data_IF_981309230269
#
_entry.id   IF_981309230269
#
_cell.length_a   1.000
_cell.length_b   1.000
_cell.length_c   1.000
_cell.angle_alpha   90.00
_cell.angle_beta   90.00
_cell.angle_gamma   90.00
#
_symmetry.space_group_name_H-M   'P 1'
#
loop_
_entity.id
_entity.type
_entity.pdbx_description
1 polymer ?
#
# COMPACT_ATOMS: atom_id res chain seq x y z
N UNK A 1 8.25 37.87 -22.26
CA UNK A 1 8.62 37.11 -22.81
C UNK A 1 7.40 36.12 -22.70
N UNK A 2 6.52 36.03 -23.10
CA UNK A 2 5.87 34.42 -22.31
C UNK A 2 6.46 33.07 -22.85
N UNK A 3 6.65 33.01 -21.03
CA UNK A 3 7.38 31.07 -21.39
C UNK A 3 6.57 30.44 -21.42
N UNK A 4 6.28 29.57 -22.29
CA UNK A 4 5.38 28.28 -22.19
C UNK A 4 6.17 27.19 -22.12
N UNK A 5 5.69 26.37 -21.54
CA UNK A 5 6.58 25.15 -20.54
C UNK A 5 5.71 24.11 -20.62
N UNK A 6 5.49 22.86 -21.15
CA UNK A 6 5.32 21.94 -20.77
C UNK A 6 6.11 20.33 -20.30
N UNK A 7 5.32 20.07 -19.11
CA UNK A 7 6.40 19.25 -18.93
C UNK A 7 5.34 17.62 -18.44
N UNK A 8 5.44 16.38 -19.06
CA UNK A 8 4.70 15.88 -18.72
C UNK A 8 5.72 14.52 -17.60
N UNK A 9 5.59 14.38 -16.71
CA UNK A 9 5.77 13.61 -15.38
C UNK A 9 5.47 12.15 -15.84
N UNK A 10 6.47 11.01 -15.61
CA UNK A 10 5.51 9.62 -14.96
C UNK A 10 6.38 9.43 -13.65
N UNK A 11 5.56 9.05 -12.81
CA UNK A 11 5.90 8.65 -11.51
C UNK A 11 5.97 7.12 -11.38
N UNK A 12 6.22 6.38 -10.19
CA UNK A 12 6.20 5.22 -9.73
C UNK A 12 6.83 5.14 -8.72
N UNK A 13 5.95 4.83 -7.44
CA UNK A 13 6.94 4.25 -6.20
C UNK A 13 6.92 2.75 -6.09
N UNK A 14 8.27 2.63 -5.79
CA UNK A 14 8.57 1.20 -6.26
C UNK A 14 9.54 0.91 -5.29
N UNK A 15 9.23 -0.08 -4.00
CA UNK A 15 9.87 -0.23 -3.62
C UNK A 15 10.68 -1.92 -3.39
N UNK A 16 11.92 -1.53 -3.80
CA UNK A 16 13.14 -2.24 -3.95
C UNK A 16 13.53 -3.50 -2.53
N UNK A 17 13.18 -4.53 -2.72
CA UNK A 17 14.08 -5.78 -1.93
C UNK A 17 15.12 -6.38 -2.70
N UNK A 18 16.63 -6.73 -1.77
CA UNK A 18 17.07 -7.62 -2.69
C UNK A 18 17.54 -8.58 -1.55
N UNK A 19 17.81 -9.98 -2.19
CA UNK A 19 18.31 -11.15 -1.39
C UNK A 19 19.51 -11.78 -2.12
N UNK A 20 20.18 -12.02 -1.84
CA UNK A 20 21.80 -13.02 -2.28
C UNK A 20 21.42 -13.70 -3.42
N UNK A 21 23.05 -13.92 -3.67
CA UNK A 21 23.67 -15.27 -3.56
C UNK A 21 24.93 -15.43 -4.73
N UNK A 22 26.04 -16.07 -4.25
CA UNK A 22 27.11 -15.63 -4.49
C UNK A 22 28.43 -16.68 -5.76
N UNK A 23 29.56 -16.75 -5.40
CA UNK A 23 30.31 -16.50 -6.96
C UNK A 23 30.79 -18.31 -6.99
N UNK A 24 31.01 -18.15 -8.86
CA UNK A 24 31.96 -19.45 -8.87
C UNK A 24 32.94 -18.49 -10.17
N UNK A 25 33.89 -19.00 -10.61
CA UNK A 25 35.09 -18.16 -11.04
C UNK A 25 35.77 -19.41 -12.41
N UNK A 26 36.98 -18.26 -12.78
CA UNK A 26 37.87 -18.68 -14.18
C UNK A 26 38.03 -17.64 -15.62
N UNK A 27 38.73 -17.00 -16.10
CA UNK A 27 39.87 -17.24 -16.02
C UNK A 27 40.69 -16.01 -16.96
N UNK A 28 40.87 -15.07 -17.05
CA UNK A 28 42.76 -15.03 -17.47
C UNK A 28 42.41 -14.68 -19.14
N UNK A 29 43.60 -13.39 -19.08
CA UNK A 29 44.24 -12.57 -20.08
C UNK A 29 43.86 -11.00 -19.76
N UNK A 30 44.17 -9.72 -20.55
CA UNK A 30 45.86 -9.42 -19.88
C UNK A 30 46.39 -8.29 -20.76
N UNK A 31 46.77 -7.38 -20.41
CA UNK A 31 47.14 -5.68 -20.80
C UNK A 31 46.57 -4.77 -20.70
N UNK A 32 46.54 -3.98 -20.33
CA UNK A 32 48.04 -3.28 -19.69
C UNK A 32 47.92 -2.36 -18.54
N UNK A 33 49.01 -1.98 -17.86
CA UNK A 33 49.29 -1.42 -16.99
C UNK A 33 49.79 0.09 -16.83
N UNK A 34 48.89 1.00 -15.74
CA UNK A 34 49.83 2.68 -15.33
C UNK A 34 49.31 2.39 -14.03
N UNK A 35 50.14 2.83 -13.07
CA UNK A 35 49.95 2.82 -12.13
C UNK A 35 49.80 4.07 -11.45
N UNK A 36 48.82 4.25 -9.61
CA UNK A 36 48.68 5.17 -9.04
C UNK A 36 48.28 4.06 -7.70
N UNK A 37 48.52 4.66 -6.91
CA UNK A 37 48.71 4.12 -5.29
C UNK A 37 47.20 4.66 -4.76
N UNK A 38 46.80 3.67 -3.88
CA UNK A 38 45.56 3.55 -3.03
C UNK A 38 45.37 4.45 -1.81
N UNK A 39 44.33 5.31 -2.02
CA UNK A 39 43.46 5.86 -1.13
C UNK A 39 42.38 4.94 -0.50
N UNK A 40 42.05 4.55 0.66
CA UNK A 40 41.10 3.74 1.25
C UNK A 40 40.15 5.09 1.52
N UNK A 41 39.29 4.79 0.59
CA UNK A 41 38.25 5.74 0.58
C UNK A 41 36.66 4.95 0.91
N UNK A 42 35.93 4.96 2.44
CA UNK A 42 34.71 4.02 2.67
C UNK A 42 33.49 3.93 1.47
N UNK A 43 33.27 3.08 1.56
CA UNK A 43 32.12 3.28 0.47
C UNK A 43 31.33 4.42 0.80
N UNK A 44 30.80 5.07 0.20
CA UNK A 44 29.59 6.47 0.75
C UNK A 44 28.67 5.11 -0.48
N UNK A 45 27.11 4.88 -0.17
CA UNK A 45 26.12 4.29 -0.68
C UNK A 45 25.89 6.26 -2.07
N UNK A 46 25.52 5.36 -3.20
CA UNK A 46 24.96 6.21 -4.06
C UNK A 46 24.12 6.99 -3.48
N UNK A 47 24.47 8.07 -4.48
CA UNK A 47 23.84 9.71 -3.98
C UNK A 47 22.06 9.53 -3.78
N UNK A 48 21.51 9.53 -2.97
CA UNK A 48 20.08 9.55 -3.18
C UNK A 48 20.03 10.84 -4.45
N UNK A 49 19.31 10.52 -5.46
CA UNK A 49 19.03 11.37 -6.16
C UNK A 49 17.99 11.92 -6.10
N UNK A 50 18.21 13.74 -5.23
CA UNK A 50 17.63 14.80 -5.00
C UNK A 50 16.28 14.48 -5.63
N UNK A 51 14.91 14.54 -4.88
CA UNK A 51 13.73 14.86 -6.02
C UNK A 51 13.92 16.13 -7.04
N UNK A 52 13.60 15.98 -8.16
CA UNK A 52 13.97 16.94 -8.94
C UNK A 52 13.64 18.28 -8.43
N UNK A 53 14.74 18.89 -8.69
CA UNK A 53 14.39 20.65 -8.44
C UNK A 53 13.41 20.88 -9.43
N UNK A 54 12.53 21.02 -8.74
CA UNK A 54 11.08 22.06 -8.92
C UNK A 54 11.80 23.26 -9.33
N UNK A 55 12.52 23.90 -10.68
CA UNK A 55 13.18 25.17 -10.86
C UNK A 55 11.82 26.21 -10.06
N UNK A 56 12.21 26.83 -9.18
CA UNK A 56 10.86 27.29 -8.99
C UNK A 56 10.85 28.93 -9.26
N UNK A 57 10.00 28.87 -10.26
CA UNK A 57 10.27 30.00 -11.04
C UNK A 57 9.96 31.55 -10.59
N UNK A 58 9.95 31.59 -9.12
CA UNK A 58 9.51 33.12 -8.26
C UNK A 58 10.87 33.64 -7.65
N UNK A 59 12.11 32.68 -8.31
CA UNK A 59 13.42 33.45 -7.43
C UNK A 59 13.77 33.53 -6.25
N UNK A 60 13.11 32.86 -5.34
CA UNK A 60 13.17 32.49 -3.61
C UNK A 60 14.56 32.22 -3.76
N UNK A 61 15.64 32.86 -3.23
CA UNK A 61 17.14 32.56 -2.87
C UNK A 61 16.58 32.96 -1.15
N UNK A 62 16.48 32.05 -0.59
CA UNK A 62 15.59 32.13 1.19
C UNK A 62 15.48 30.68 1.71
N UNK A 63 15.92 30.19 2.51
CA UNK A 63 15.36 29.19 3.44
C UNK A 63 13.97 29.21 3.54
N UNK A 64 12.91 28.21 3.38
CA UNK A 64 11.74 27.85 3.55
C UNK A 64 11.53 29.00 4.81
N UNK A 65 9.91 29.03 5.14
CA UNK A 65 9.68 29.64 6.03
C UNK A 65 9.76 28.65 6.95
N UNK A 66 10.08 28.43 8.33
CA UNK A 66 9.99 27.49 9.20
C UNK A 66 8.70 26.98 9.03
N UNK A 67 8.40 25.37 8.57
CA UNK A 67 7.79 24.35 8.14
C UNK A 67 6.46 25.18 9.27
N UNK A 68 5.43 25.52 9.16
CA UNK A 68 4.16 25.40 10.24
C UNK A 68 4.47 24.01 10.87
N UNK A 69 4.62 23.69 12.22
CA UNK A 69 4.81 21.96 12.16
C UNK A 69 3.36 22.09 12.03
N UNK A 70 3.31 20.99 11.33
CA UNK A 70 2.38 20.30 10.85
C UNK A 70 1.42 20.02 12.33
N UNK A 71 0.34 20.48 12.42
CA UNK A 71 -0.76 20.02 13.59
C UNK A 71 -0.59 18.26 13.05
N UNK A 72 -0.26 17.44 13.96
CA UNK A 72 -0.17 16.16 13.62
C UNK A 72 -1.86 15.76 13.05
N UNK A 73 -2.08 15.53 11.90
CA UNK A 73 -2.94 14.93 11.47
C UNK A 73 -3.65 14.13 12.90
N UNK A 74 -5.26 14.33 13.39
CA UNK A 74 -5.94 13.74 14.03
C UNK A 74 -5.35 12.74 14.12
N UNK A 75 -5.12 11.64 15.05
CA UNK A 75 -4.75 10.29 14.92
C UNK A 75 -5.44 9.76 15.00
N UNK A 76 -6.13 9.11 13.30
CA UNK A 76 -7.57 8.56 13.00
C UNK A 76 -7.16 7.25 13.30
N UNK A 77 -7.98 6.99 14.67
CA UNK A 77 -8.00 5.36 14.70
C UNK A 77 -7.52 4.75 14.35
N UNK A 78 -6.80 3.25 13.92
CA UNK A 78 -6.46 2.47 13.29
C UNK A 78 -7.73 2.24 12.62
N UNK A 79 -7.79 1.87 11.24
CA UNK A 79 -8.98 1.42 11.29
C UNK A 79 -9.44 -0.14 11.58
N UNK A 80 -11.01 -0.18 12.45
CA UNK A 80 -11.20 -0.99 13.04
C UNK A 80 -11.94 -2.21 12.38
N UNK A 81 -10.45 -3.10 11.67
CA UNK A 81 -10.85 -4.26 10.96
C UNK A 81 -11.79 -5.46 12.23
N UNK A 82 -13.03 -5.21 11.91
CA UNK A 82 -13.79 -6.54 13.11
C UNK A 82 -13.47 -7.76 11.87
N UNK A 83 -12.75 -8.75 12.46
CA UNK A 83 -12.66 -9.92 12.25
C UNK A 83 -14.08 -10.63 13.06
N UNK A 84 -14.57 -11.86 12.35
CA UNK A 84 -16.25 -12.40 12.98
C UNK A 84 -15.50 -13.01 14.48
N UNK A 85 -16.14 -13.05 15.50
CA UNK A 85 -15.62 -13.48 16.67
C UNK A 85 -15.41 -15.20 16.28
N UNK A 86 -14.33 -15.50 16.46
CA UNK A 86 -13.98 -16.95 16.30
C UNK A 86 -14.55 -17.55 17.44
N UNK A 87 -15.55 -18.60 16.87
CA UNK A 87 -16.53 -19.23 17.54
C UNK A 87 -15.92 -20.22 19.08
N UNK A 88 -15.77 -19.87 19.87
CA UNK A 88 -15.71 -20.13 21.16
C UNK A 88 -16.92 -22.06 21.39
N UNK A 89 -16.07 -22.76 20.54
CA UNK A 89 -17.07 -23.94 20.75
C UNK A 89 -16.50 -24.29 22.27
N UNK A 90 -17.34 -24.91 22.86
CA UNK A 90 -18.24 -25.71 23.82
C UNK A 90 -17.16 -25.92 24.78
N UNK A 91 -15.99 -25.58 25.73
CA UNK A 91 -15.08 -26.78 26.48
C UNK A 91 -15.97 -27.83 27.04
N UNK A 92 -15.69 -28.89 26.00
CA UNK A 92 -15.54 -30.06 26.06
C UNK A 92 -15.54 -30.73 27.42
N UNK A 93 -16.43 -31.22 28.28
CA UNK A 93 -16.81 -32.07 29.50
C UNK A 93 -16.55 -32.93 29.15
N UNK A 94 -15.76 -33.51 30.08
CA UNK A 94 -14.87 -34.80 30.08
C UNK A 94 -16.36 -35.96 30.19
N UNK A 95 -16.80 -36.10 29.51
CA UNK A 95 -17.36 -37.68 29.69
C UNK A 95 -16.50 -38.57 28.39
N UNK A 96 -15.62 -39.65 29.21
CA UNK A 96 -15.11 -40.41 28.55
C UNK A 96 -15.68 -41.38 28.00
N UNK A 97 -16.09 -41.69 26.68
CA UNK A 97 -16.86 -42.81 25.68
C UNK A 97 -14.83 -43.45 25.56
N UNK A 98 -14.98 -44.52 25.22
CA UNK A 98 -14.04 -44.85 25.02
C UNK A 98 -13.27 -43.99 23.89
N UNK A 99 -12.03 -44.18 24.33
CA UNK A 99 -11.17 -43.23 23.07
C UNK A 99 -10.72 -44.24 22.38
N UNK A 100 -11.18 -44.10 20.98
CA UNK A 100 -10.83 -45.14 19.86
C UNK A 100 -9.36 -44.13 19.59
N UNK A 101 -8.51 -45.01 19.65
CA UNK A 101 -7.13 -44.94 19.17
C UNK A 101 -6.24 -45.70 18.05
N UNK A 102 -5.85 -44.29 17.09
CA UNK A 102 -5.66 -44.73 16.20
C UNK A 102 -3.77 -44.86 15.57
N UNK A 103 -3.10 -46.13 15.28
CA UNK A 103 -1.57 -45.86 15.13
C UNK A 103 -1.32 -45.30 14.10
N UNK A 104 -0.76 -43.76 13.99
CA UNK A 104 -0.54 -43.46 13.03
C UNK A 104 0.78 -43.03 12.91
N UNK A 105 1.26 -43.45 11.44
CA UNK A 105 2.76 -43.48 10.79
C UNK A 105 3.19 -42.51 10.04
N UNK A 106 2.25 -42.19 9.36
CA UNK A 106 2.58 -41.00 8.60
C UNK A 106 1.75 -39.72 8.46
N UNK A 107 1.65 -38.83 8.21
CA UNK A 107 0.31 -37.58 7.79
C UNK A 107 1.02 -36.80 6.64
N UNK A 108 -0.05 -37.16 5.76
CA UNK A 108 -0.46 -35.99 4.10
C UNK A 108 -0.82 -34.65 4.85
N UNK A 109 -0.02 -33.64 4.37
CA UNK A 109 -1.29 -32.46 3.79
C UNK A 109 -1.32 -32.11 2.38
N UNK A 110 -2.16 -32.16 1.99
CA UNK A 110 -2.79 -31.65 0.83
C UNK A 110 -3.03 -30.14 0.89
N UNK A 111 -3.22 -29.54 -0.18
CA UNK A 111 -3.74 -28.32 -0.88
C UNK A 111 -2.89 -27.01 -0.15
N UNK A 112 -1.80 -27.35 0.23
CA UNK A 112 -0.88 -26.03 0.53
C UNK A 112 -0.29 -25.41 -0.69
N UNK A 113 -0.34 -24.26 -0.93
CA UNK A 113 0.73 -23.57 -1.99
C UNK A 113 1.40 -22.53 -1.08
N UNK A 114 1.14 -22.01 0.02
CA UNK A 114 1.97 -20.84 0.81
C UNK A 114 2.86 -21.48 1.10
N UNK A 115 3.03 -22.62 2.15
CA UNK A 115 4.04 -23.24 3.20
C UNK A 115 4.70 -24.23 2.20
N UNK A 116 5.90 -25.18 2.52
CA UNK A 116 6.41 -25.74 1.97
C UNK A 116 6.19 -26.97 2.63
N UNK A 117 6.41 -28.58 2.39
CA UNK A 117 6.09 -29.75 2.72
C UNK A 117 7.03 -29.55 4.41
N UNK A 118 8.43 -29.36 4.39
CA UNK A 118 9.51 -29.04 5.20
C UNK A 118 8.79 -28.12 6.56
N UNK A 119 8.01 -27.19 6.59
CA UNK A 119 7.45 -26.54 7.40
C UNK A 119 6.25 -26.64 7.71
N UNK A 120 5.46 -27.63 7.23
CA UNK A 120 4.40 -28.60 7.46
C UNK A 120 4.63 -29.88 8.52
N UNK A 121 5.90 -30.01 8.07
CA UNK A 121 6.42 -31.73 8.57
C UNK A 121 7.04 -30.97 9.90
N UNK A 122 7.30 -29.72 9.99
CA UNK A 122 7.63 -29.37 11.35
C UNK A 122 6.71 -29.56 12.29
N UNK A 123 5.41 -29.08 11.95
CA UNK A 123 4.12 -28.71 12.99
C UNK A 123 3.86 -30.56 13.26
N UNK A 124 3.68 -31.57 12.20
CA UNK A 124 2.80 -32.84 12.12
C UNK A 124 3.87 -34.12 12.91
N UNK A 125 5.28 -33.57 12.73
CA UNK A 125 6.12 -34.47 13.73
C UNK A 125 5.98 -35.29 15.02
N UNK A 126 5.13 -34.20 15.47
CA UNK A 126 5.24 -34.46 17.13
C UNK A 126 4.13 -35.39 16.95
N UNK A 127 3.27 -35.71 15.96
CA UNK A 127 1.77 -36.60 16.26
C UNK A 127 2.81 -37.67 15.02
N UNK A 128 3.26 -38.00 14.55
CA UNK A 128 4.12 -39.06 13.50
C UNK A 128 4.43 -40.46 14.58
N UNK A 129 4.43 -41.44 14.09
CA UNK A 129 4.76 -42.94 14.82
C UNK A 129 4.58 -42.96 15.82
N UNK A 130 3.12 -42.64 16.35
CA UNK A 130 2.41 -42.63 17.69
C UNK A 130 0.96 -42.82 17.40
N UNK A 131 0.18 -43.37 18.60
CA UNK A 131 -0.84 -43.61 18.64
C UNK A 131 -1.57 -42.17 18.78
N UNK A 132 -2.90 -41.65 18.49
CA UNK A 132 -3.27 -40.31 17.89
C UNK A 132 -4.71 -41.20 19.17
N UNK A 133 -4.98 -40.00 19.95
CA UNK A 133 -6.68 -40.08 19.86
C UNK A 133 -7.39 -39.21 18.62
N UNK A 134 -8.58 -38.95 19.02
CA UNK A 134 -9.73 -37.78 18.27
C UNK A 134 -9.29 -36.69 18.41
N UNK A 135 -8.88 -36.39 19.64
CA UNK A 135 -8.46 -35.31 20.75
C UNK A 135 -7.09 -34.70 19.82
N UNK A 136 -6.38 -35.41 19.98
CA UNK A 136 -4.54 -35.48 19.17
C UNK A 136 -4.82 -34.67 17.65
N UNK A 137 -6.11 -35.43 16.95
CA UNK A 137 -6.04 -35.24 15.62
C UNK A 137 -6.72 -33.84 15.50
N UNK A 138 -7.45 -33.95 16.26
CA UNK A 138 -8.15 -32.31 16.49
C UNK A 138 -6.95 -30.99 16.44
N UNK A 139 -5.91 -31.52 17.93
CA UNK A 139 -4.97 -30.46 18.01
C UNK A 139 -4.35 -30.20 16.87
N UNK A 140 -3.69 -31.51 16.21
CA UNK A 140 -2.88 -31.12 15.00
C UNK A 140 -3.54 -30.68 14.07
N UNK A 141 -5.04 -30.41 13.81
CA UNK A 141 -5.61 -30.04 12.60
C UNK A 141 -5.42 -28.17 13.07
N UNK A 142 -5.89 -28.04 14.17
CA UNK A 142 -5.96 -26.68 15.17
C UNK A 142 -4.34 -26.35 14.60
N UNK A 143 -3.17 -26.77 15.31
CA UNK A 143 -1.87 -26.44 14.55
C UNK A 143 -1.89 -25.94 13.09
N UNK A 144 -2.08 -26.84 12.18
CA UNK A 144 -2.29 -26.52 10.83
C UNK A 144 -2.70 -25.08 10.95
N UNK A 145 -3.91 -25.25 10.97
CA UNK A 145 -4.56 -24.07 10.80
C UNK A 145 -3.92 -22.52 11.35
N UNK A 146 -3.26 -22.96 12.70
CA UNK A 146 -2.60 -21.61 13.40
C UNK A 146 -1.52 -21.00 12.56
N UNK A 147 -0.65 -22.01 11.76
CA UNK A 147 0.53 -21.88 11.05
C UNK A 147 0.04 -21.06 10.27
N UNK A 148 -1.44 -21.01 9.59
CA UNK A 148 -1.81 -20.08 8.57
C UNK A 148 -2.16 -18.74 8.97
N UNK A 149 -3.18 -18.84 9.99
CA UNK A 149 -3.29 -18.10 10.88
C UNK A 149 -2.47 -17.08 11.26
N UNK A 150 -1.30 -17.43 11.85
CA UNK A 150 -0.36 -16.60 12.58
C UNK A 150 0.29 -16.00 11.55
N UNK A 151 0.43 -15.90 10.47
CA UNK A 151 0.92 -16.02 9.30
C UNK A 151 -0.07 -14.60 8.17
N UNK A 152 -0.60 -14.68 8.70
CA UNK A 152 -1.94 -13.13 7.80
C UNK A 152 -2.73 -13.85 7.02
N UNK A 153 -3.18 -15.57 6.83
CA UNK A 153 -4.02 -16.06 5.84
C UNK A 153 -4.89 -16.81 7.00
N UNK A 154 -6.14 -15.93 7.52
CA UNK A 154 -6.97 -15.42 8.02
C UNK A 154 -8.29 -16.27 8.13
N UNK A 155 -8.45 -16.62 6.60
CA UNK A 155 -9.96 -17.69 6.01
C UNK A 155 -9.17 -19.18 5.70
N UNK A 156 -7.93 -19.35 5.58
CA UNK A 156 -7.39 -20.50 5.50
C UNK A 156 -7.52 -21.61 6.43
N UNK A 157 -7.28 -22.57 6.52
CA UNK A 157 -7.73 -23.84 7.58
C UNK A 157 -7.58 -24.95 7.12
N UNK A 158 -6.87 -26.17 7.87
CA UNK A 158 -7.12 -27.57 8.09
C UNK A 158 -8.40 -28.17 7.93
N UNK A 159 -8.93 -29.52 7.47
CA UNK A 159 -9.79 -30.20 7.66
C UNK A 159 -9.33 -31.27 7.47
N UNK A 160 -10.02 -32.19 8.03
CA UNK A 160 -10.18 -33.42 8.24
C UNK A 160 -11.03 -34.61 7.57
N UNK A 161 -10.74 -34.68 5.84
CA UNK A 161 -11.90 -35.07 5.58
C UNK A 161 -11.90 -36.62 5.57
N UNK A 162 -13.30 -36.92 4.94
CA UNK A 162 -13.84 -38.14 5.23
C UNK A 162 -12.69 -39.24 4.25
N UNK A 163 -12.13 -39.94 5.56
CA UNK A 163 -11.24 -41.09 4.72
C UNK A 163 -11.27 -42.82 5.64
N UNK A 164 -11.13 -43.43 4.82
CA UNK A 164 -10.13 -44.88 6.00
C UNK A 164 -8.86 -44.61 5.87
N UNK A 165 -8.70 -44.87 7.37
CA UNK A 165 -7.63 -45.22 7.92
C UNK A 165 -6.47 -46.58 7.19
N UNK A 166 -6.37 -45.92 5.84
CA UNK A 166 -5.17 -48.01 5.72
C UNK A 166 -3.73 -47.27 6.55
N UNK A 167 -2.94 -48.60 6.86
CA UNK A 167 -1.71 -48.93 6.88
C UNK A 167 -1.15 -47.49 8.21
N UNK A 168 -1.69 -47.06 8.38
CA UNK A 168 -2.02 -45.96 9.88
C UNK A 168 -1.49 -43.92 9.02
N UNK A 169 -1.84 -44.38 7.68
CA UNK A 169 -1.56 -43.17 6.91
C UNK A 169 -3.14 -42.09 7.18
N UNK A 170 -2.99 -40.75 7.51
CA UNK A 170 -4.08 -40.17 7.64
C UNK A 170 -3.83 -38.53 6.76
N UNK A 171 -4.57 -37.83 6.06
CA UNK A 171 -4.40 -37.40 5.44
C UNK A 171 -5.11 -35.83 5.52
N UNK A 172 -4.41 -34.76 6.48
CA UNK A 172 -5.30 -33.06 6.05
C UNK A 172 -5.11 -32.46 5.04
N UNK A 173 -6.54 -31.90 4.79
CA UNK A 173 -6.34 -30.91 3.75
C UNK A 173 -6.51 -29.47 3.85
N UNK A 174 -5.58 -28.66 3.50
CA UNK A 174 -5.76 -27.47 3.67
C UNK A 174 -6.73 -26.44 2.62
N UNK A 175 -7.32 -25.93 3.12
CA UNK A 175 -8.42 -24.86 2.24
C UNK A 175 -7.66 -23.30 2.72
N UNK A 176 -6.79 -23.37 1.23
CA UNK A 176 -6.38 -21.90 1.06
C UNK A 176 -7.47 -20.78 1.34
N UNK A 177 -7.92 -19.71 1.87
CA UNK A 177 -8.85 -18.78 1.54
C UNK A 177 -8.75 -17.84 0.66
N UNK A 178 -9.77 -17.31 -0.49
CA UNK A 178 -9.76 -16.38 -0.80
C UNK A 178 -10.85 -15.30 -0.22
N UNK A 179 -10.34 -13.95 -1.19
CA UNK A 179 -11.51 -13.43 -1.01
C UNK A 179 -12.09 -12.95 -2.57
N UNK A 180 -13.35 -13.81 -2.23
CA UNK A 180 -14.37 -13.45 -3.90
C UNK A 180 -15.27 -12.54 -3.85
N UNK A 181 -15.46 -11.80 -2.83
CA UNK A 181 -15.81 -9.75 -3.19
C UNK A 181 -16.00 -8.87 -2.06
N UNK A 182 -16.16 -8.10 -2.49
CA UNK A 182 -15.61 -6.71 -2.04
C UNK A 182 -17.23 -5.70 -2.45
N UNK A 183 -17.47 -5.53 -1.50
CA UNK A 183 -18.72 -4.79 -1.28
C UNK A 183 -18.72 -3.60 -0.16
N UNK A 184 -18.41 -2.69 -1.34
CA UNK A 184 -18.79 -1.38 -1.36
C UNK A 184 -20.02 -0.48 -1.07
N UNK A 185 -20.06 0.40 0.21
CA UNK A 185 -21.23 1.10 0.57
C UNK A 185 -20.70 2.50 0.94
N UNK A 186 -21.30 3.85 0.83
CA UNK A 186 -21.50 4.51 0.80
C UNK A 186 -20.50 5.94 -0.37
N UNK A 187 -20.25 4.86 -1.11
CA UNK A 187 -19.34 5.55 -2.30
C UNK A 187 -20.51 6.45 -3.38
N UNK A 188 -20.22 7.86 -3.26
CA UNK A 188 -20.85 8.63 -3.83
C UNK A 188 -20.26 9.36 -5.22
N UNK A 189 -19.35 10.03 -5.10
CA UNK A 189 -17.98 10.28 -6.54
C UNK A 189 -17.35 9.29 -6.77
N UNK A 190 -16.55 8.18 -5.65
CA UNK A 190 -16.18 7.24 -6.46
C UNK A 190 -16.84 6.19 -6.98
N UNK A 191 -16.05 5.53 -7.96
CA UNK A 191 -16.78 4.44 -8.77
C UNK A 191 -16.24 2.74 -8.05
N UNK A 192 -16.81 2.01 -8.12
CA UNK A 192 -16.45 1.01 -7.19
C UNK A 192 -15.67 0.35 -7.95
N UNK A 193 -15.40 -0.23 -9.22
CA UNK A 193 -14.35 -0.38 -9.69
C UNK A 193 -12.33 0.09 -8.91
N UNK A 194 -12.76 1.17 -9.23
CA UNK A 194 -11.68 2.12 -9.08
C UNK A 194 -10.84 1.74 -7.49
N UNK A 195 -11.92 1.66 -6.67
CA UNK A 195 -11.86 1.36 -4.98
C UNK A 195 -11.51 -0.32 -4.55
N UNK A 196 -11.85 -1.35 -5.33
CA UNK A 196 -11.56 -2.51 -5.38
C UNK A 196 -10.50 -3.11 -5.81
N UNK A 197 -9.90 -2.67 -7.18
CA UNK A 197 -8.68 -2.98 -7.37
C UNK A 197 -7.25 -2.60 -6.73
N UNK A 198 -7.81 -1.50 -5.82
CA UNK A 198 -7.07 -0.60 -5.45
C UNK A 198 -6.70 -1.93 -3.87
N UNK A 199 -7.83 -2.22 -3.52
CA UNK A 199 -8.15 -2.80 -2.10
C UNK A 199 -7.68 -4.08 -2.08
N UNK A 200 -8.10 -4.68 -3.42
CA UNK A 200 -7.50 -6.44 -3.36
C UNK A 200 -6.41 -6.48 -3.82
N UNK A 201 -5.62 -5.29 -3.85
CA UNK A 201 -3.92 -5.54 -4.67
C UNK A 201 -3.30 -6.17 -3.63
N UNK A 202 -2.33 -6.96 -4.41
CA UNK A 202 -1.30 -7.96 -3.46
C UNK A 202 -2.22 -9.05 -2.46
N UNK A 203 -3.64 -8.70 -2.06
CA UNK A 203 -4.36 -9.45 -1.18
C UNK A 203 -4.47 -11.06 -1.38
N UNK A 204 -4.29 -11.43 -2.74
CA UNK A 204 -4.36 -12.93 -2.76
C UNK A 204 -4.56 -13.37 -4.10
N UNK A 205 -5.10 -14.63 -4.82
CA UNK A 205 -4.99 -15.64 -4.25
C UNK A 205 -3.84 -16.48 -3.51
N UNK A 206 -3.15 -17.17 -2.54
CA UNK A 206 -4.25 -17.33 -1.75
C UNK A 206 -4.34 -16.01 -0.65
N UNK A 207 -5.73 -15.81 0.05
CA UNK A 207 -6.50 -14.61 0.81
C UNK A 207 -4.94 -13.82 2.05
N UNK A 208 -4.40 -12.74 2.16
CA UNK A 208 -3.74 -12.32 3.30
C UNK A 208 -4.24 -10.64 3.82
N UNK A 209 -4.29 -10.79 5.11
CA UNK A 209 -4.68 -10.18 5.80
C UNK A 209 -4.03 -8.92 5.83
N UNK A 210 -2.54 -9.01 5.81
CA UNK A 210 -1.61 -8.16 6.20
C UNK A 210 -1.45 -7.28 4.76
N UNK A 211 -1.32 -7.58 3.84
CA UNK A 211 -1.40 -6.91 2.09
C UNK A 211 -2.29 -5.71 2.21
N UNK A 212 -3.71 -6.29 2.61
CA UNK A 212 -4.80 -5.64 2.33
C UNK A 212 -5.46 -4.82 3.34
N UNK A 213 -4.06 -4.81 4.80
CA UNK A 213 -4.67 -3.64 5.81
C UNK A 213 -3.69 -2.37 5.30
N UNK A 214 -2.43 -2.82 4.98
CA UNK A 214 -1.42 -1.66 4.60
C UNK A 214 -2.52 -1.14 2.87
N UNK A 215 -3.28 -1.40 2.52
CA UNK A 215 -3.91 -0.79 1.19
C UNK A 215 -5.07 -0.09 1.98
N UNK A 216 -5.35 -0.60 2.74
CA UNK A 216 -6.79 0.35 3.57
C UNK A 216 -6.22 1.70 4.54
N UNK A 217 -4.46 1.23 5.19
CA UNK A 217 -4.30 2.22 5.30
C UNK A 217 -3.71 3.32 4.46
N UNK A 218 -3.23 3.12 3.17
CA UNK A 218 -2.65 3.98 2.15
C UNK A 218 -3.98 4.96 1.92
N UNK A 219 -5.20 4.14 1.51
CA UNK A 219 -6.60 4.35 1.19
C UNK A 219 -6.88 5.63 2.43
N UNK A 220 -7.05 4.90 3.74
CA UNK A 220 -7.00 6.19 4.76
C UNK A 220 -6.29 7.55 4.27
N UNK A 221 -5.50 7.53 4.20
CA UNK A 221 -4.46 9.03 3.91
C UNK A 221 -5.04 9.61 2.46
N UNK A 222 -5.60 9.70 2.10
CA UNK A 222 -6.29 9.74 0.57
C UNK A 222 -7.05 11.37 1.46
N UNK A 223 -7.04 12.47 1.28
CA UNK A 223 -8.13 13.59 1.95
C UNK A 223 -9.15 13.61 1.51
N UNK A 224 -9.88 12.98 0.13
CA UNK A 224 -11.09 12.44 -0.02
C UNK A 224 -11.61 11.80 0.51
N UNK A 225 -11.52 10.70 1.62
CA UNK A 225 -12.42 9.65 2.14
C UNK A 225 -12.01 10.07 3.81
N UNK A 226 -13.09 10.30 4.09
CA UNK A 226 -13.35 10.84 5.44
C UNK A 226 -13.42 10.09 6.38
N UNK A 227 -13.82 8.49 6.40
CA UNK A 227 -13.37 7.59 6.68
C UNK A 227 -14.33 6.27 5.91
N UNK A 228 -13.04 5.47 6.85
CA UNK A 228 -13.49 4.03 5.70
C UNK A 228 -13.69 3.00 7.34
N UNK A 229 -14.48 2.31 7.26
CA UNK A 229 -14.55 0.94 8.02
C UNK A 229 -15.18 -0.02 7.12
N UNK A 230 -14.16 -1.33 7.48
CA UNK A 230 -14.13 -2.55 6.70
C UNK A 230 -14.28 -4.06 7.64
N UNK A 231 -15.37 -5.04 7.00
CA UNK A 231 -15.44 -5.85 8.06
C UNK A 231 -15.29 -7.25 6.95
N UNK A 232 -14.46 -8.07 7.51
CA UNK A 232 -14.51 -9.71 6.71
C UNK A 232 -15.71 -10.44 7.34
N UNK A 233 -16.73 -10.69 6.04
CA UNK A 233 -17.71 -11.98 6.47
C UNK A 233 -17.10 -12.86 5.84
N UNK A 234 -17.64 -14.10 6.46
CA UNK A 234 -17.53 -15.77 5.58
C UNK A 234 -18.13 -15.19 3.98
N UNK A 235 -17.94 -16.19 3.35
CA UNK A 235 -18.42 -16.79 1.74
C UNK A 235 -19.67 -17.45 2.13
N UNK A 236 -19.75 -18.35 0.68
CA UNK A 236 -21.24 -18.85 1.14
C UNK A 236 -20.14 -20.31 1.22
N UNK A 237 -18.81 -20.90 0.68
CA UNK A 237 -17.86 -21.72 0.71
C UNK A 237 -17.37 -22.03 1.89
N UNK A 238 -16.66 -22.85 2.70
CA UNK A 238 -15.66 -22.69 3.58
C UNK A 238 -14.18 -22.28 2.17
N UNK A 239 -13.35 -21.32 2.67
CA UNK A 239 -12.49 -20.53 2.23
C UNK A 239 -12.67 -19.32 1.86
N UNK A 240 -14.15 -19.13 1.14
CA UNK A 240 -14.37 -17.84 0.42
C UNK A 240 -14.93 -16.97 1.63
N UNK A 241 -14.35 -15.37 1.48
CA UNK A 241 -14.57 -14.39 2.71
C UNK A 241 -15.15 -13.57 1.45
N UNK A 242 -16.12 -12.69 2.14
CA UNK A 242 -16.58 -11.25 1.27
C UNK A 242 -16.10 -10.22 2.04
N UNK A 243 -15.44 -8.89 1.74
CA UNK A 243 -14.94 -7.68 2.78
C UNK A 243 -16.31 -6.76 2.32
N UNK A 244 -16.67 -6.47 3.51
CA UNK A 244 -17.75 -5.30 3.38
C UNK A 244 -17.17 -4.11 3.56
N UNK A 245 -17.18 -3.02 2.89
CA UNK A 245 -16.47 -1.81 2.96
C UNK A 245 -17.64 -0.55 3.31
N UNK A 246 -17.34 0.12 4.31
CA UNK A 246 -18.51 1.22 4.63
C UNK A 246 -17.48 2.41 4.53
N UNK A 247 -17.49 3.38 3.67
CA UNK A 247 -16.98 4.93 3.56
C UNK A 247 -17.51 5.84 3.62
N UNK A 248 -17.39 6.85 4.23
CA UNK A 248 -17.38 8.42 4.08
C UNK A 248 -16.97 8.94 2.85
N UNK A 249 -17.60 9.87 2.29
CA UNK A 249 -16.49 10.45 0.60
C UNK A 249 -16.25 11.71 1.34
N UNK A 250 -15.41 12.56 1.47
CA UNK A 250 -15.11 14.05 0.85
C UNK A 250 -15.95 14.79 0.06
N UNK A 251 -16.38 16.19 0.46
CA UNK A 251 -16.85 16.62 -0.94
C UNK A 251 -15.67 16.90 -1.88
N UNK A 252 -16.04 16.64 -3.39
CA UNK A 252 -15.14 16.80 -4.21
C UNK A 252 -14.18 18.26 -4.91
N UNK A 253 -15.48 18.99 -4.43
CA UNK A 253 -14.94 20.34 -4.59
C UNK A 253 -14.11 21.34 -3.80
N UNK A 254 -13.12 21.98 -4.19
CA UNK A 254 -12.96 22.86 -3.25
C UNK A 254 -12.46 24.51 -3.83
N UNK A 255 -12.43 25.54 -3.02
CA UNK A 255 -12.03 27.07 -3.52
C UNK A 255 -12.05 27.65 -2.58
N UNK A 256 -10.79 28.46 -3.20
CA UNK A 256 -10.49 29.27 -1.94
C UNK A 256 -9.27 30.50 -2.72
N UNK A 257 -9.10 31.18 -1.64
CA UNK A 257 -8.89 32.55 -2.09
C UNK A 257 -7.05 33.04 -1.47
N UNK A 258 -6.37 33.01 -1.50
CA UNK A 258 -4.90 33.67 -0.68
C UNK A 258 -4.80 35.18 -1.65
N UNK A 259 -4.01 35.72 -0.65
CA UNK A 259 -3.41 37.04 -0.45
C UNK A 259 -1.88 36.92 0.56
N UNK A 260 -1.07 37.34 -0.35
CA UNK A 260 0.36 36.81 0.32
C UNK A 260 1.35 38.19 -0.58
N UNK A 261 2.40 37.79 0.47
CA UNK A 261 3.51 38.57 -0.17
C UNK A 261 5.19 37.71 -0.65
N UNK A 262 4.63 36.80 -1.43
CA UNK A 262 5.66 35.84 -1.56
C UNK A 262 6.08 35.82 -3.13
N UNK A 263 5.53 36.51 -3.70
CA UNK A 263 6.10 37.46 -4.89
C UNK A 263 7.42 38.28 -4.55
N UNK A 264 7.92 38.13 -5.95
CA UNK A 264 9.26 38.61 -6.07
C UNK A 264 9.04 40.59 -6.01
N UNK A 265 9.84 41.26 -4.89
CA UNK A 265 9.86 42.03 -4.87
C UNK A 265 9.91 42.99 -6.49
N UNK A 266 11.03 42.76 -6.76
CA UNK A 266 11.28 43.23 -8.60
C UNK A 266 10.18 43.05 -9.35
N UNK A 267 9.00 42.00 -9.25
CA UNK A 267 7.51 42.40 -10.13
C UNK A 267 6.42 42.34 -9.01
N UNK A 268 6.57 43.35 -7.96
CA UNK A 268 5.56 43.11 -6.47
C UNK A 268 5.51 41.94 -5.95
N UNK A 269 5.73 42.08 -4.65
CA UNK A 269 5.53 41.16 -4.02
C UNK A 269 4.43 40.34 -3.04
N UNK A 270 3.34 41.80 -2.81
CA UNK A 270 2.05 41.70 -2.88
C UNK A 270 1.32 40.65 -4.05
N UNK A 271 0.89 39.54 -4.00
CA UNK A 271 0.10 38.41 -5.10
C UNK A 271 -1.58 38.17 -4.31
N UNK A 272 -2.52 38.34 -5.37
CA UNK A 272 -3.70 37.52 -4.94
C UNK A 272 -3.87 36.57 -5.88
N UNK A 273 -3.94 35.33 -5.22
CA UNK A 273 -4.38 34.10 -5.70
C UNK A 273 -5.90 33.21 -5.37
N UNK A 274 -6.45 32.92 -6.65
CA UNK A 274 -7.87 32.31 -7.00
C UNK A 274 -7.95 31.01 -7.13
N UNK A 275 -8.32 29.83 -6.24
CA UNK A 275 -7.79 28.29 -6.25
C UNK A 275 -8.94 27.51 -6.37
N UNK A 276 -9.57 26.65 -7.32
CA UNK A 276 -10.67 25.81 -7.60
C UNK A 276 -9.99 24.54 -7.68
N UNK A 277 -10.15 23.78 -7.14
CA UNK A 277 -9.99 21.93 -7.16
C UNK A 277 -11.01 21.22 -7.03
N UNK A 278 -10.97 20.18 -8.12
CA UNK A 278 -11.87 19.29 -8.15
C UNK A 278 -11.39 17.99 -8.17
N UNK A 279 -11.51 17.48 -7.13
CA UNK A 279 -10.79 15.88 -6.39
C UNK A 279 -11.74 14.81 -6.95
N UNK A 280 -11.11 14.07 -7.73
CA UNK A 280 -12.30 12.91 -8.14
C UNK A 280 -13.56 13.32 -8.95
N UNK A 281 -13.24 14.04 -10.16
CA UNK A 281 -14.07 14.89 -10.82
C UNK A 281 -14.91 13.35 -11.46
N UNK A 282 -14.01 12.36 -12.12
CA UNK A 282 -14.97 11.16 -12.81
C UNK A 282 -14.80 10.06 -12.42
N UNK A 283 -14.46 10.03 -10.88
CA UNK A 283 -14.92 9.05 -10.32
C UNK A 283 -13.45 8.03 -10.12
N UNK A 284 -12.76 8.48 -10.82
CA UNK A 284 -11.34 7.70 -10.95
C UNK A 284 -10.31 7.99 -10.10
N UNK A 285 -10.75 9.28 -9.28
CA UNK A 285 -9.57 9.30 -8.54
C UNK A 285 -8.23 10.69 -9.30
N UNK A 286 -8.59 11.11 -10.18
CA UNK A 286 -8.84 12.37 -11.35
C UNK A 286 -8.16 13.37 -9.96
N UNK A 287 -7.32 14.96 -10.61
CA UNK A 287 -7.12 15.53 -9.70
C UNK A 287 -7.15 16.77 -10.73
N UNK A 288 -8.00 17.93 -10.33
CA UNK A 288 -7.93 19.09 -11.66
C UNK A 288 -7.76 20.24 -10.55
N UNK A 289 -6.26 20.98 -10.63
CA UNK A 289 -6.27 22.52 -10.46
C UNK A 289 -6.22 23.59 -11.18
N UNK A 290 -7.12 24.69 -10.74
CA UNK A 290 -6.71 25.61 -11.48
C UNK A 290 -6.59 27.10 -11.03
N UNK A 291 -5.88 27.82 -10.67
CA UNK A 291 -5.03 28.71 -9.84
C UNK A 291 -5.04 29.96 -10.84
N UNK A 292 -5.49 30.93 -10.93
CA UNK A 292 -5.49 32.19 -11.22
C UNK A 292 -5.39 33.05 -10.24
N UNK A 293 -4.28 34.08 -10.56
CA UNK A 293 -3.94 35.47 -10.00
C UNK A 293 -3.30 36.62 -10.50
N UNK A 294 -2.43 37.43 -9.72
CA UNK A 294 -1.95 38.71 -10.42
C UNK A 294 -1.05 39.37 -9.56
N UNK A 295 -0.06 39.75 -9.74
CA UNK A 295 0.67 40.95 -8.94
C UNK A 295 1.17 42.38 -9.62
N UNK A 296 1.53 42.80 -8.84
CA UNK A 296 2.12 44.61 -10.07
C UNK A 296 2.61 44.03 -10.70
N UNK A 297 3.50 42.74 -11.14
CA UNK A 297 4.40 42.84 -12.22
C UNK A 297 4.41 41.64 -12.49
N UNK A 298 3.61 40.55 -12.22
CA UNK A 298 2.98 39.56 -13.09
C UNK A 298 1.24 39.17 -13.24
N UNK A 299 1.08 39.52 -14.05
CA UNK A 299 -0.27 39.57 -15.14
C UNK A 299 -0.73 38.56 -16.54
N UNK A 300 -1.31 37.89 -17.19
CA UNK A 300 -1.74 36.79 -16.26
C UNK A 300 -0.96 36.10 -14.93
N UNK A 301 -1.25 35.50 -13.82
CA UNK A 301 -0.72 34.45 -13.55
C UNK A 301 -1.67 33.46 -13.63
N UNK A 302 -1.38 32.50 -14.05
CA UNK A 302 -2.03 31.20 -14.15
C UNK A 302 -1.47 29.60 -14.18
N UNK A 303 -1.92 29.39 -13.71
CA UNK A 303 -1.52 27.73 -13.27
C UNK A 303 -2.32 26.53 -13.13
N UNK A 304 -2.29 25.28 -13.76
CA UNK A 304 -3.45 24.35 -14.35
C UNK A 304 -2.47 23.26 -14.18
N UNK A 305 -3.01 22.44 -13.49
CA UNK A 305 -2.57 20.86 -12.88
C UNK A 305 -4.00 19.97 -13.60
N UNK A 306 -3.63 18.63 -13.84
CA UNK A 306 -4.55 17.87 -14.04
C UNK A 306 -4.07 16.34 -14.03
N UNK A 307 -4.18 15.54 -12.78
CA UNK A 307 -3.52 14.24 -12.37
C UNK A 307 -4.29 12.99 -12.59
N UNK A 308 -4.40 12.11 -13.35
CA UNK A 308 -4.90 10.67 -13.28
C UNK A 308 -4.14 9.84 -12.86
N UNK A 309 -4.61 8.90 -11.89
CA UNK A 309 -4.29 7.59 -11.98
C UNK A 309 -4.60 6.63 -13.04
N UNK A 310 -3.95 5.33 -13.16
CA UNK A 310 -4.10 4.53 -14.54
C UNK A 310 -4.03 3.33 -14.13
N UNK A 311 -3.31 2.86 -12.73
CA UNK A 311 -2.96 1.69 -12.23
C UNK A 311 -3.61 1.82 -10.69
N UNK A 312 -3.81 0.43 -10.18
CA UNK A 312 -3.54 0.17 -9.06
C UNK A 312 -2.87 0.53 -8.15
N UNK A 313 -1.60 0.49 -8.65
CA UNK A 313 -0.38 1.03 -7.73
C UNK A 313 -0.07 2.50 -7.65
N UNK A 314 -1.33 3.39 -7.70
CA UNK A 314 -1.63 5.22 -7.70
C UNK A 314 -0.09 5.19 -9.20
N UNK A 315 -0.01 4.64 -9.97
CA UNK A 315 0.83 5.02 -11.13
C UNK A 315 0.21 6.03 -11.66
N UNK A 316 0.45 7.81 -11.81
CA UNK A 316 -0.09 9.01 -12.41
C UNK A 316 0.70 9.45 -13.49
N UNK A 317 -0.55 9.87 -14.50
CA UNK A 317 -0.06 10.71 -15.54
C UNK A 317 -0.51 12.44 -14.79
N UNK A 318 0.73 13.24 -15.11
CA UNK A 318 0.21 14.72 -14.72
C UNK A 318 0.41 15.30 -15.85
N UNK A 319 -0.57 16.33 -16.26
CA UNK A 319 -0.37 17.31 -17.13
C UNK A 319 -0.35 18.61 -16.63
N UNK A 320 0.86 19.56 -16.81
CA UNK A 320 0.38 21.01 -16.02
C UNK A 320 0.65 21.93 -17.29
N UNK A 321 0.27 22.95 -16.84
CA UNK A 321 0.03 24.30 -17.91
C UNK A 321 0.04 25.39 -17.10
N UNK A 322 1.39 26.42 -17.25
CA UNK A 322 1.24 27.77 -16.32
C UNK A 322 1.55 28.75 -17.88
N UNK A 323 0.99 30.04 -17.49
CA UNK A 323 1.36 30.90 -17.97
C UNK A 323 1.32 32.05 -17.24
N UNK A 324 2.45 32.76 -17.67
CA UNK A 324 2.74 34.06 -16.18
C UNK A 324 3.27 34.84 -17.39
N UNK A 325 2.96 36.40 -17.37
CA UNK A 325 3.29 37.62 -17.82
C UNK A 325 3.91 38.45 -17.05
N UNK A 326 5.40 39.00 -17.65
CA UNK A 326 6.39 39.41 -16.13
C UNK A 326 6.17 41.04 -16.42
N UNK A 327 6.42 41.62 -15.91
CA UNK A 327 6.65 43.44 -16.12
C UNK A 327 7.68 43.63 -14.33
N UNK A 328 9.02 44.16 -14.60
CA UNK A 328 9.57 45.08 -14.22
C UNK A 328 8.86 46.09 -13.37
N UNK A 329 8.59 45.74 -11.73
CA UNK A 329 8.09 46.97 -11.71
C UNK A 329 9.10 47.95 -10.51
N UNK A 330 10.07 47.11 -10.07
CA UNK A 330 11.19 47.97 -9.50
C UNK A 330 11.65 49.17 -9.96
N UNK A 331 12.05 50.39 -9.09
CA UNK A 331 12.87 51.63 -9.87
C UNK A 331 13.98 51.14 -9.71
N UNK A 332 14.94 52.09 -10.58
CA UNK A 332 16.58 51.53 -10.63
C UNK A 332 17.12 52.25 -9.87
N UNK A 333 17.66 51.03 -8.99
CA UNK A 333 18.81 51.37 -7.74
C UNK A 333 19.45 52.72 -7.88
N UNK A 334 19.00 53.61 -6.89
CA UNK A 334 19.46 55.17 -6.71
C UNK A 334 21.12 54.57 -6.02
N UNK A 335 21.65 54.61 -6.60
CA UNK A 335 23.45 54.51 -5.64
C UNK A 335 23.63 55.53 -5.15
N UNK A 336 24.19 55.02 -3.75
CA UNK A 336 24.19 55.81 -2.58
C UNK A 336 25.68 56.16 -2.63
#
# INVERSE_FOLDING_TARGET
>A
RATMSYCITLSNLSTSRLSQIGPIGIGLLSFFLTALHPSLGLGQSPPSVPPHHVLDPTGRSGEPPPLQKEEPLPSTPPPELILPPVDTFPELQEKRAPQLRIMVRKIHVTGSTVFTEEEIAKVAAPYENRELSTEDLEELRRALTLLYVNNGYVNSGAIIPDQAVKEGEITFQVIEGALTDIKIEGNTYFLPFFLEDRIALDAGPPFNIRPLKERLQILLQDPRIERLNTELKPGLKPGEAVLHVRMQEASPFRAWVEFNNFQSPTVGAERGLGTIAVDNGFGIGDQFLFTFGRSNGVNPLIDTSYIVPFTARDTTLELHYRLNDFLVVSSPFKDL
#
